data_IF_593061336726
#
_entry.id   IF_593061336726
#
_cell.length_a   1.000
_cell.length_b   1.000
_cell.length_c   1.000
_cell.angle_alpha   90.00
_cell.angle_beta   90.00
_cell.angle_gamma   90.00
#
_symmetry.space_group_name_H-M   'P 1'
#
loop_
_entity.id
_entity.type
_entity.pdbx_description
1 polymer ?
#
# COMPACT_ATOMS: atom_id res chain seq x y z
N UNK A 1 6.49 -7.96 -8.35
CA UNK A 1 6.08 -6.79 -8.82
C UNK A 1 5.26 -6.17 -7.33
N UNK A 2 6.21 -5.61 -6.74
CA UNK A 2 6.10 -5.00 -5.03
C UNK A 2 4.75 -4.56 -5.08
N UNK A 3 3.73 -4.54 -4.11
CA UNK A 3 2.29 -3.92 -3.61
C UNK A 3 2.53 -2.20 -4.08
N UNK A 4 3.57 -1.94 -3.72
CA UNK A 4 3.90 0.03 -3.58
C UNK A 4 3.86 0.59 -5.39
N UNK A 5 4.62 -0.30 -5.97
CA UNK A 5 4.56 -0.18 -7.43
C UNK A 5 3.05 -0.21 -8.16
N UNK A 6 2.30 -0.77 -7.96
CA UNK A 6 0.77 -1.23 -8.35
C UNK A 6 -0.11 -0.25 -7.77
N UNK A 7 0.14 0.64 -6.05
CA UNK A 7 -0.70 1.55 -5.68
C UNK A 7 0.12 2.81 -5.94
N UNK A 8 1.49 3.15 -6.63
CA UNK A 8 1.81 4.31 -6.96
C UNK A 8 1.03 4.62 -8.77
N UNK A 9 1.24 3.56 -9.71
CA UNK A 9 0.22 3.42 -10.88
C UNK A 9 -0.96 4.05 -11.20
N UNK A 10 -2.05 3.27 -10.40
CA UNK A 10 -3.18 3.54 -9.98
C UNK A 10 -3.99 5.11 -9.47
N UNK A 11 -3.00 5.56 -8.84
CA UNK A 11 -2.76 6.87 -8.14
C UNK A 11 -2.81 8.33 -8.71
N UNK A 12 -1.76 7.88 -9.93
CA UNK A 12 -1.14 8.75 -11.43
C UNK A 12 -2.49 8.52 -11.86
N UNK A 13 -2.94 6.99 -12.58
CA UNK A 13 -4.17 7.22 -12.67
C UNK A 13 -5.50 7.78 -12.59
N UNK A 14 -5.59 7.79 -11.26
CA UNK A 14 -6.82 8.91 -10.68
C UNK A 14 -6.53 10.46 -10.88
N UNK A 15 -5.24 11.06 -11.02
CA UNK A 15 -5.29 12.08 -10.84
C UNK A 15 -5.02 12.77 -12.68
N UNK A 16 -4.84 11.95 -13.28
CA UNK A 16 -4.80 12.16 -14.87
C UNK A 16 -6.26 12.13 -15.23
N UNK A 17 -7.30 11.11 -14.82
CA UNK A 17 -8.49 11.39 -14.78
C UNK A 17 -9.20 12.62 -14.43
N UNK A 18 -8.73 13.40 -13.26
CA UNK A 18 -9.20 14.53 -13.02
C UNK A 18 -8.49 15.64 -13.69
N UNK A 19 -7.46 15.79 -14.10
CA UNK A 19 -6.95 16.63 -14.79
C UNK A 19 -7.55 16.98 -15.74
N UNK A 20 -8.08 15.17 -16.63
CA UNK A 20 -8.73 15.54 -17.93
C UNK A 20 -10.39 15.76 -18.11
N UNK A 21 -10.65 16.35 -16.79
CA UNK A 21 -11.98 16.96 -16.39
C UNK A 21 -13.27 15.30 -16.25
N UNK A 22 -12.40 14.85 -15.72
CA UNK A 22 -13.46 13.66 -15.15
C UNK A 22 -14.39 14.61 -14.03
N UNK A 23 -15.63 14.04 -13.33
CA UNK A 23 -15.62 14.44 -11.85
C UNK A 23 -15.32 13.62 -10.87
N UNK A 24 -13.84 13.33 -10.89
CA UNK A 24 -13.74 12.37 -9.87
C UNK A 24 -13.86 12.92 -8.37
N UNK A 25 -14.74 12.75 -7.60
CA UNK A 25 -14.64 12.69 -6.18
C UNK A 25 -13.94 12.03 -5.35
N UNK A 26 -13.26 10.64 -5.54
CA UNK A 26 -12.13 10.16 -4.34
C UNK A 26 -11.87 9.06 -5.07
N UNK A 27 -11.11 8.09 -4.24
CA UNK A 27 -10.09 7.07 -4.82
C UNK A 27 -10.16 6.01 -3.48
N UNK A 28 -10.26 5.09 -3.96
CA UNK A 28 -10.20 4.34 -2.27
C UNK A 28 -9.61 2.90 -3.55
N UNK A 29 -8.22 2.65 -2.25
CA UNK A 29 -7.27 1.73 -2.11
C UNK A 29 -7.58 0.20 -2.37
N UNK A 30 -7.55 -0.87 -3.11
CA UNK A 30 -7.55 -2.09 -2.91
C UNK A 30 -6.80 -2.57 -2.75
N UNK A 31 -6.18 -3.25 -1.39
CA UNK A 31 -6.73 -2.84 0.00
C UNK A 31 -6.34 -2.29 1.39
N UNK A 32 -7.07 -1.94 2.19
CA UNK A 32 -6.69 -1.90 3.43
C UNK A 32 -5.43 -2.63 3.64
N UNK A 33 -5.62 -4.43 4.07
CA UNK A 33 -4.55 -4.76 4.42
C UNK A 33 -5.36 -6.23 3.48
N UNK A 34 -4.24 -7.05 3.60
CA UNK A 34 -4.54 -8.35 2.81
C UNK A 34 -5.82 -9.56 3.40
N UNK A 35 -5.97 -9.39 2.02
CA UNK A 35 -7.56 -10.10 1.74
C UNK A 35 -7.72 -11.51 1.42
N UNK A 36 -8.21 -12.27 1.42
CA UNK A 36 -8.60 -13.66 0.16
C UNK A 36 -8.52 -12.86 -0.91
N UNK A 37 -8.03 -13.19 -2.11
CA UNK A 37 -7.91 -13.49 -3.41
C UNK A 37 -8.75 -14.15 -4.47
N UNK A 38 -9.70 -13.50 -5.03
CA UNK A 38 -10.86 -14.91 -5.73
C UNK A 38 -10.05 -15.64 -6.74
N UNK A 39 -8.63 -15.30 -7.30
CA UNK A 39 -8.04 -16.36 -8.35
C UNK A 39 -6.68 -16.91 -7.47
N UNK A 40 -6.28 -16.30 -6.72
CA UNK A 40 -4.88 -16.59 -6.20
C UNK A 40 -5.33 -17.17 -4.79
N UNK A 41 -6.20 -16.94 -3.64
CA UNK A 41 -6.37 -17.21 -2.39
C UNK A 41 -5.10 -16.50 -1.70
N UNK A 42 -4.84 -16.60 -0.24
CA UNK A 42 -3.96 -16.32 0.54
C UNK A 42 -2.73 -15.81 -0.37
N UNK A 43 -2.53 -16.25 -1.35
CA UNK A 43 -0.84 -15.93 -2.45
C UNK A 43 -0.37 -14.80 -2.96
N UNK A 44 -1.18 -14.16 -3.40
CA UNK A 44 -1.12 -12.45 -3.60
C UNK A 44 -1.81 -11.43 -2.27
N UNK A 45 -1.17 -10.81 -2.28
CA UNK A 45 -0.99 -9.64 -0.40
C UNK A 45 -0.95 -8.53 -1.57
N UNK A 46 -2.21 -7.80 -1.80
CA UNK A 46 -2.11 -6.82 -2.37
C UNK A 46 -2.55 -5.35 -1.04
N UNK A 47 -2.61 -5.37 -0.25
CA UNK A 47 -3.35 -4.88 1.20
C UNK A 47 -2.13 -4.09 1.54
N UNK A 48 -2.34 -2.66 2.15
CA UNK A 48 -1.29 -1.75 2.74
C UNK A 48 -0.60 -2.49 3.76
N UNK A 49 -1.72 -3.42 4.53
CA UNK A 49 -1.66 -3.85 6.10
C UNK A 49 -1.09 -5.38 5.66
N UNK A 50 -0.08 -5.90 6.18
CA UNK A 50 0.14 -7.31 6.03
C UNK A 50 -0.64 -8.44 7.11
N UNK A 51 -1.06 -9.64 6.43
CA UNK A 51 -1.68 -10.13 7.60
C UNK A 51 -1.34 -11.38 7.58
N UNK A 52 -0.60 -12.03 8.94
CA UNK A 52 -0.51 -13.36 8.94
C UNK A 52 -1.61 -14.00 9.27
N UNK A 53 -2.21 -15.08 8.27
CA UNK A 53 -2.65 -15.72 8.07
C UNK A 53 -2.67 -17.27 8.57
N UNK A 54 -1.38 -18.09 9.15
CA UNK A 54 -0.96 -18.58 9.77
C UNK A 54 -1.24 -18.58 11.16
N UNK A 55 -1.59 -17.35 11.54
CA UNK A 55 -1.51 -17.33 13.29
C UNK A 55 -2.75 -16.88 13.28
N UNK A 56 -3.53 -17.56 14.15
CA UNK A 56 -4.88 -18.10 14.71
C UNK A 56 -5.53 -16.48 14.52
N UNK A 57 -4.42 -15.35 15.84
CA UNK A 57 -4.90 -14.13 16.21
C UNK A 57 -4.95 -13.23 14.88
N UNK A 58 -4.29 -13.42 13.82
CA UNK A 58 -4.45 -13.05 12.28
C UNK A 58 -3.20 -11.50 12.48
N UNK A 59 -2.51 -11.34 13.52
CA UNK A 59 -1.49 -10.36 13.72
C UNK A 59 -1.53 -9.17 12.39
N UNK A 60 -1.72 -7.86 12.56
CA UNK A 60 -1.51 -7.15 11.05
C UNK A 60 -0.57 -6.25 11.03
N UNK A 61 0.63 -6.19 10.42
CA UNK A 61 1.48 -5.09 10.59
C UNK A 61 2.06 -4.74 9.17
N UNK A 62 2.16 -3.25 9.71
CA UNK A 62 1.76 -2.19 8.38
C UNK A 62 3.09 -2.27 7.13
N UNK A 63 2.93 -2.21 5.91
CA UNK A 63 3.81 -2.40 5.09
C UNK A 63 4.44 -0.79 4.43
N UNK A 64 5.65 -1.12 4.15
CA UNK A 64 6.43 0.77 3.25
C UNK A 64 5.16 1.53 2.61
N UNK A 65 4.40 0.55 2.04
CA UNK A 65 3.18 1.22 0.74
C UNK A 65 1.62 1.92 1.90
N UNK A 66 1.75 1.58 3.18
CA UNK A 66 0.54 2.10 4.21
C UNK A 66 1.92 3.00 4.97
N UNK A 67 2.55 3.53 5.00
CA UNK A 67 3.59 4.42 5.08
C UNK A 67 3.81 5.61 4.04
N UNK A 68 4.18 5.06 3.33
CA UNK A 68 4.03 6.13 2.17
C UNK A 68 2.41 6.56 1.68
N UNK A 69 1.25 5.51 1.72
CA UNK A 69 0.12 6.29 1.34
C UNK A 69 -0.17 7.40 2.56
N UNK A 70 -0.13 6.99 3.82
CA UNK A 70 -0.30 7.70 4.77
C UNK A 70 0.27 9.27 4.50
N UNK A 71 1.92 9.30 4.42
CA UNK A 71 2.48 10.64 3.78
C UNK A 71 2.13 11.30 2.85
N UNK A 72 1.24 10.65 1.76
CA UNK A 72 1.32 11.36 0.16
C UNK A 72 -0.50 11.66 0.66
N UNK A 73 -1.37 10.67 1.45
CA UNK A 73 -2.60 11.64 1.85
C UNK A 73 -2.71 12.93 3.10
N UNK A 74 -0.94 12.81 3.75
CA UNK A 74 -1.21 14.11 4.10
C UNK A 74 -0.29 15.46 3.69
N UNK A 75 0.10 15.45 2.56
CA UNK A 75 0.67 16.10 1.49
C UNK A 75 2.47 16.43 2.04
N UNK A 76 3.51 15.48 2.58
CA UNK A 76 4.27 15.66 3.21
C UNK A 76 5.38 16.33 1.76
N UNK A 77 5.89 17.10 1.88
CA UNK A 77 6.93 17.30 0.43
C UNK A 77 7.69 16.07 0.12
N UNK A 78 8.36 15.94 -1.00
CA UNK A 78 9.22 14.88 -1.65
C UNK A 78 10.27 15.42 -1.01
N UNK A 79 11.17 15.92 -0.22
CA UNK A 79 12.19 15.88 0.75
C UNK A 79 11.65 15.18 2.21
N UNK A 80 10.56 14.92 2.68
CA UNK A 80 9.82 14.34 4.02
C UNK A 80 9.80 12.88 3.56
N UNK A 81 9.58 12.77 2.38
CA UNK A 81 8.95 11.25 1.64
C UNK A 81 10.43 10.50 1.55
N UNK A 82 11.53 11.13 2.17
CA UNK A 82 12.91 9.85 2.27
C UNK A 82 12.31 8.60 3.29
N UNK A 83 11.99 7.62 2.80
CA UNK A 83 11.86 6.49 4.03
C UNK A 83 13.49 6.10 3.98
N UNK A 84 13.32 6.56 6.00
CA UNK A 84 14.68 6.18 6.07
C UNK A 84 14.83 4.74 5.82
N UNK A 85 16.10 4.46 5.41
CA UNK A 85 16.44 2.90 5.47
C UNK A 85 16.41 2.27 6.39
N UNK A 86 17.19 2.96 7.33
CA UNK A 86 16.92 2.22 8.39
C UNK A 86 15.72 1.61 9.37
N UNK A 87 14.46 2.37 8.46
CA UNK A 87 13.65 1.58 9.31
C UNK A 87 12.89 0.23 8.61
N UNK A 88 13.61 0.05 7.20
CA UNK A 88 13.55 -0.98 6.94
C UNK A 88 14.04 -2.11 7.21
N UNK A 89 15.48 -2.29 7.89
CA UNK A 89 15.96 -3.37 8.50
C UNK A 89 15.41 -3.74 9.83
N UNK A 90 14.47 -3.33 10.26
CA UNK A 90 14.02 -3.75 11.68
C UNK A 90 12.49 -4.73 11.15
N UNK A 91 12.17 -4.65 9.80
CA UNK A 91 11.51 -5.13 9.09
C UNK A 91 11.63 -6.05 8.01
N UNK A 92 13.03 -6.39 7.89
CA UNK A 92 13.30 -7.36 6.44
C UNK A 92 13.04 -8.53 6.90
N UNK A 93 13.43 -9.13 8.44
CA UNK A 93 12.86 -10.40 8.71
C UNK A 93 11.41 -10.71 8.90
N UNK A 94 10.36 -9.54 7.79
CA UNK A 94 9.15 -9.74 8.02
C UNK A 94 8.64 -10.68 5.78
N UNK A 95 10.22 -10.87 5.36
CA UNK A 95 9.90 -11.22 3.85
C UNK A 95 9.12 -13.18 4.05
N UNK A 96 8.24 -13.08 4.37
CA UNK A 96 6.87 -14.12 2.94
C UNK A 96 6.07 -13.47 3.13
#
# INVERSE_FOLDING_TARGET
IEATQRTLDFNVGCLWCYRNGANTKGYFVWSFMDVFELITGYQSRFGLYFVNFDDENRPRKPKLSAQWYSSFLKQKKKADMRINMNDLDDNFHARY
#
